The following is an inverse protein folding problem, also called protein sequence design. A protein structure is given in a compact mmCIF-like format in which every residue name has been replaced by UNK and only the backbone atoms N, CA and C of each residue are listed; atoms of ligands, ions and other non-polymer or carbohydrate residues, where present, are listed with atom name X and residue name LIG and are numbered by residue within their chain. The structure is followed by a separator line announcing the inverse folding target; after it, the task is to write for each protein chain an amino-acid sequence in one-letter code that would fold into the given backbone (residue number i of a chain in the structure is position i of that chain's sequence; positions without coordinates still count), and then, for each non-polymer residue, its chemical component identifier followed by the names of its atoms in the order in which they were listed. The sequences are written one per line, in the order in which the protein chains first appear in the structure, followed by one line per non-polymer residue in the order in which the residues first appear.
data_IF_325369498858
#
_entry.id   IF_325369498858
#
_cell.length_a   1.000
_cell.length_b   1.000
_cell.length_c   1.000
_cell.angle_alpha   90.00
_cell.angle_beta   90.00
_cell.angle_gamma   90.00
#
_symmetry.space_group_name_H-M   'P 1'
#
loop_
_entity.id
_entity.type
_entity.pdbx_description
1 polymer ?
#
# COMPACT_ATOMS: atom_id res chain seq x y z
N UNK A 1 -12.41 -19.44 5.56
CA UNK A 1 -11.45 -18.40 4.44
C UNK A 1 -11.13 -19.27 3.07
N UNK A 2 -11.36 -18.05 2.15
CA UNK A 2 -11.05 -18.77 0.68
C UNK A 2 -9.89 -18.63 0.15
N UNK A 3 -9.07 -19.67 0.09
CA UNK A 3 -7.41 -19.50 -0.14
C UNK A 3 -6.95 -18.42 -1.27
N UNK A 4 -7.95 -18.46 -2.09
CA UNK A 4 -8.02 -17.72 -3.38
C UNK A 4 -8.10 -15.96 -3.31
N UNK A 5 -8.47 -15.97 -1.39
CA UNK A 5 -8.64 -14.07 -1.42
C UNK A 5 -7.62 -13.75 -0.74
N UNK A 6 -6.84 -14.81 -0.32
CA UNK A 6 -5.18 -14.14 0.69
C UNK A 6 -3.68 -13.99 -0.42
N UNK A 7 -3.59 -12.97 -0.10
CA UNK A 7 -2.51 -12.63 -1.13
C UNK A 7 -1.28 -11.50 -0.23
N UNK A 8 0.10 -12.06 -0.32
CA UNK A 8 0.93 -11.64 0.26
C UNK A 8 1.24 -10.43 -0.78
N UNK A 9 0.92 -9.54 -0.19
CA UNK A 9 1.76 -8.19 -1.02
C UNK A 9 2.91 -7.82 -0.47
N UNK A 10 4.19 -7.59 -1.28
CA UNK A 10 5.12 -6.92 -1.02
C UNK A 10 4.90 -5.52 -1.21
N UNK A 11 5.15 -4.69 -0.07
CA UNK A 11 4.89 -3.32 -0.24
C UNK A 11 6.02 -2.26 0.43
N UNK A 12 6.54 -1.61 -0.96
CA UNK A 12 7.54 -0.88 -1.21
C UNK A 12 7.13 0.66 -0.73
N UNK A 13 7.74 1.57 0.69
CA UNK A 13 7.04 2.64 1.26
C UNK A 13 8.12 3.94 0.22
N UNK A 14 7.62 4.87 -0.29
CA UNK A 14 8.92 5.70 -0.88
C UNK A 14 8.68 7.01 0.19
N UNK A 15 9.36 7.19 1.10
CA UNK A 15 9.64 8.95 1.36
C UNK A 15 9.68 9.87 0.54
N UNK A 16 8.92 10.94 0.72
CA UNK A 16 8.99 12.13 0.16
C UNK A 16 10.49 13.37 0.14
N UNK A 17 11.34 12.52 -1.09
CA UNK A 17 12.51 13.39 -1.21
C UNK A 17 13.00 14.40 -0.47
N UNK A 18 12.19 15.59 -0.87
CA UNK A 18 12.20 16.68 -0.35
C UNK A 18 12.26 17.25 1.06
N UNK A 19 10.76 16.25 1.77
CA UNK A 19 10.60 16.59 2.83
C UNK A 19 11.13 15.36 4.03
N UNK A 20 11.72 14.33 3.40
CA UNK A 20 12.14 13.07 4.15
C UNK A 20 13.00 13.19 5.38
N UNK A 21 12.39 13.06 6.70
CA UNK A 21 13.19 12.45 7.45
C UNK A 21 14.32 11.70 7.43
N UNK A 22 15.17 13.16 7.67
CA UNK A 22 16.45 12.41 7.56
C UNK A 22 17.49 10.99 7.93
N UNK A 23 16.78 10.18 7.74
CA UNK A 23 17.03 8.51 7.79
C UNK A 23 16.24 7.50 7.25
N UNK A 24 15.02 7.73 6.23
CA UNK A 24 14.41 6.73 6.31
C UNK A 24 13.90 6.90 4.33
N UNK A 25 14.83 6.33 4.03
CA UNK A 25 14.56 6.65 2.19
C UNK A 25 13.52 5.73 1.63
N UNK A 26 13.56 4.26 2.06
CA UNK A 26 12.82 3.40 1.71
C UNK A 26 12.41 2.46 2.71
N UNK A 27 11.34 1.88 2.66
CA UNK A 27 11.01 0.69 3.48
C UNK A 27 10.48 -0.29 2.62
N UNK A 28 10.57 -1.60 2.62
CA UNK A 28 9.52 -2.46 2.07
C UNK A 28 9.77 -3.64 3.11
N UNK A 29 8.39 -3.82 3.25
CA UNK A 29 7.97 -5.21 4.25
C UNK A 29 6.38 -6.06 3.48
N UNK A 30 6.42 -7.17 4.43
CA UNK A 30 5.42 -8.35 3.39
C UNK A 30 4.18 -8.05 4.00
N UNK A 31 2.83 -7.78 3.68
CA UNK A 31 1.61 -7.62 4.42
C UNK A 31 0.77 -8.38 3.69
N UNK A 32 0.32 -9.60 4.12
CA UNK A 32 -1.00 -10.26 4.20
C UNK A 32 -2.13 -9.65 3.86
N UNK A 33 -3.33 -9.70 3.59
CA UNK A 33 -4.41 -9.42 2.91
C UNK A 33 -5.05 -10.34 2.65
N UNK A 34 -6.75 -10.19 3.16
CA UNK A 34 -7.23 -11.45 3.07
C UNK A 34 -8.73 -10.26 2.83
N UNK A 35 -9.02 -10.58 1.29
CA UNK A 35 -10.01 -9.09 0.35
C UNK A 35 -11.56 -9.53 0.86
N UNK A 36 -11.40 -10.43 2.05
CA UNK A 36 -13.19 -10.64 2.65
C UNK A 36 -12.96 -9.89 4.05
N UNK A 37 -11.94 -9.67 4.19
CA UNK A 37 -11.55 -9.15 5.71
C UNK A 37 -11.19 -7.84 6.03
N UNK A 38 -10.46 -7.44 4.71
CA UNK A 38 -9.15 -6.29 4.51
C UNK A 38 -10.11 -5.45 3.74
N UNK A 39 -11.35 -4.24 4.31
CA UNK A 39 -11.13 -2.51 3.30
C UNK A 39 -9.95 -2.21 3.30
N UNK A 40 -9.56 -0.91 2.13
CA UNK A 40 -9.44 -0.50 1.41
C UNK A 40 -8.71 0.53 2.91
N UNK A 41 -9.78 1.06 3.77
CA UNK A 41 -9.32 2.03 4.74
C UNK A 41 -8.50 0.89 6.21
N UNK A 42 -8.90 0.08 6.24
CA UNK A 42 -8.02 -1.08 6.66
C UNK A 42 -6.76 -0.92 6.65
N UNK A 43 -6.46 -1.36 5.47
CA UNK A 43 -5.54 -1.26 4.44
C UNK A 43 -4.30 -0.41 4.68
N UNK A 44 -5.22 0.91 4.53
CA UNK A 44 -4.16 2.00 4.23
C UNK A 44 -3.94 2.39 5.73
N UNK A 45 -4.19 2.48 7.07
CA UNK A 45 -4.61 2.55 8.15
C UNK A 45 -3.54 1.65 8.72
N UNK A 46 -3.60 0.08 8.32
CA UNK A 46 -2.06 -0.48 8.62
C UNK A 46 -1.03 -0.07 8.35
N UNK A 47 -0.85 0.82 6.81
CA UNK A 47 0.10 1.13 5.95
C UNK A 47 0.33 2.38 6.99
N UNK A 48 -0.11 3.46 7.25
CA UNK A 48 -0.21 4.63 8.45
C UNK A 48 0.55 4.06 9.59
N UNK A 49 -0.41 3.69 10.32
CA UNK A 49 0.89 3.04 11.65
C UNK A 49 1.64 2.36 11.57
N UNK A 50 2.36 1.59 10.44
CA UNK A 50 4.09 1.29 10.87
C UNK A 50 4.74 2.72 9.86
N UNK A 51 3.89 3.55 9.18
CA UNK A 51 4.83 4.75 8.43
C UNK A 51 3.94 5.85 8.29
N UNK A 52 3.83 6.78 9.73
CA UNK A 52 2.68 7.64 9.99
C UNK A 52 3.03 8.87 9.23
N UNK A 53 2.36 9.59 8.75
CA UNK A 53 2.97 10.41 7.60
C UNK A 53 3.09 11.67 8.32
N UNK A 54 4.11 12.13 7.59
CA UNK A 54 4.84 13.43 8.35
C UNK A 54 3.57 14.50 7.77
N UNK A 55 3.61 15.86 8.31
CA UNK A 55 2.89 17.48 8.13
C UNK A 55 2.46 17.48 6.77
N UNK A 56 1.11 17.65 6.50
CA UNK A 56 0.59 17.07 5.39
C UNK A 56 0.78 16.54 4.04
N UNK A 57 1.48 15.65 4.69
CA UNK A 57 2.05 14.01 3.68
C UNK A 57 0.72 13.57 3.43
N UNK A 58 0.16 13.11 2.25
CA UNK A 58 -0.51 11.94 1.89
C UNK A 58 -0.11 10.97 1.69
N UNK A 59 -0.36 9.37 1.77
CA UNK A 59 -0.52 8.56 1.31
C UNK A 59 -0.90 8.22 0.30
N UNK A 60 0.07 7.83 -0.72
CA UNK A 60 -0.48 7.45 -2.09
C UNK A 60 -0.22 6.23 -2.81
N UNK A 61 -1.50 5.21 -2.53
CA UNK A 61 -0.88 3.43 -2.96
C UNK A 61 -0.92 2.98 -4.68
N UNK A 62 -0.15 2.74 -5.00
CA UNK A 62 -0.13 2.20 -6.34
C UNK A 62 0.82 0.45 -6.29
N UNK A 63 0.38 -0.03 -7.12
CA UNK A 63 0.66 -1.70 -7.75
C UNK A 63 1.39 -1.28 -8.60
N UNK A 64 2.12 -2.51 -9.33
CA UNK A 64 2.44 -2.70 -10.45
C UNK A 64 1.67 -3.59 -11.27
N UNK A 65 1.07 -2.99 -12.04
CA UNK A 65 0.59 -4.10 -13.34
C UNK A 65 1.50 -4.75 -14.41
N UNK A 66 1.70 -6.02 -14.64
CA UNK A 66 2.57 -6.04 -15.15
C UNK A 66 2.28 -6.49 -16.78
N UNK A 67 0.47 -6.58 -17.43
CA UNK A 67 -0.15 -6.18 -18.73
C UNK A 67 0.16 -5.09 -18.94
N UNK A 68 -0.37 -3.68 -18.29
CA UNK A 68 -0.14 -2.57 -18.55
C UNK A 68 0.97 -1.82 -19.01
N UNK A 69 2.23 -2.67 -17.59
CA UNK A 69 3.40 -1.70 -17.45
C UNK A 69 3.22 -0.50 -16.47
N UNK A 70 2.45 -0.33 -15.92
CA UNK A 70 1.62 0.73 -15.23
C UNK A 70 1.73 0.55 -13.31
N UNK A 71 1.97 1.88 -12.99
CA UNK A 71 1.31 2.10 -11.75
C UNK A 71 -0.02 3.31 -11.84
N UNK A 72 -1.04 2.07 -11.49
CA UNK A 72 -2.24 2.95 -11.42
C UNK A 72 -2.76 2.89 -9.81
N UNK A 73 -3.26 3.98 -9.57
CA UNK A 73 -3.37 4.14 -8.05
C UNK A 73 -4.93 3.67 -7.33
N UNK A 74 -4.70 3.42 -6.24
CA UNK A 74 -5.80 2.12 -5.66
C UNK A 74 -6.57 2.96 -4.33
N UNK A 75 -7.95 3.77 -4.56
CA UNK A 75 -8.58 4.27 -4.25
C UNK A 75 -9.89 4.05 -3.20
N UNK A 76 -9.75 2.46 -3.50
CA UNK A 76 -11.36 2.40 -3.05
C UNK A 76 -11.34 0.65 -3.16
N UNK A 77 -11.90 -0.83 -2.17
CA UNK A 77 -12.42 -1.47 -2.44
C UNK A 77 -11.77 -2.61 -3.66
N UNK A 78 -12.33 -2.01 -4.90
CA UNK A 78 -12.83 -2.52 -5.51
C UNK A 78 -11.46 -2.47 -6.44
N UNK A 79 -10.82 -1.93 -6.51
CA UNK A 79 -9.36 -1.36 -6.82
C UNK A 79 -8.41 -2.29 -6.02
N UNK A 80 -8.62 -2.46 -4.87
CA UNK A 80 -7.48 -3.69 -4.30
C UNK A 80 -7.68 -4.92 -4.48
N UNK A 81 -9.34 -4.99 -4.99
CA UNK A 81 -9.30 -6.69 -5.33
C UNK A 81 -8.87 -7.24 -6.35
N UNK A 82 -8.52 -5.70 -7.43
CA UNK A 82 -7.82 -5.96 -8.72
C UNK A 82 -6.04 -6.01 -8.79
N UNK A 83 -6.01 -5.62 -7.50
CA UNK A 83 -4.33 -5.82 -7.84
C UNK A 83 -3.60 -7.11 -7.74
#
# INVERSE_FOLDING_TARGET
MDPNLCYLLKIKLLGNLEKARKYVRCFSFEKFVDCDITNFKDFVESIVDRYPPGYKEVPHIQYYDDVLKIYPEVKTDKKLMTM
#
